data_IF_670683013336
#
_entry.id   IF_670683013336
#
_cell.length_a   1.000
_cell.length_b   1.000
_cell.length_c   1.000
_cell.angle_alpha   90.00
_cell.angle_beta   90.00
_cell.angle_gamma   90.00
#
_symmetry.space_group_name_H-M   'P 1'
#
loop_
_entity.id
_entity.type
_entity.pdbx_description
1 polymer ?
#
# COMPACT_ATOMS: atom_id res chain seq x y z
N UNK A 1 27.47 34.76 1.89
CA UNK A 1 27.31 34.01 2.77
C UNK A 1 26.80 32.44 1.95
N UNK A 2 27.14 31.26 2.10
CA UNK A 2 26.61 30.71 1.52
C UNK A 2 25.59 30.39 1.84
N UNK A 3 24.36 29.85 1.08
CA UNK A 3 22.92 29.68 1.12
C UNK A 3 22.98 28.01 1.39
N UNK A 4 22.06 27.82 2.25
CA UNK A 4 21.56 26.83 2.88
C UNK A 4 20.81 26.39 1.55
N UNK A 5 21.81 25.03 1.66
CA UNK A 5 21.55 23.86 0.69
C UNK A 5 20.39 22.68 1.18
N UNK A 6 19.22 23.27 1.38
CA UNK A 6 18.27 22.40 2.03
C UNK A 6 18.44 20.88 1.14
N UNK A 7 19.05 20.21 1.21
CA UNK A 7 19.28 19.36 0.65
C UNK A 7 17.99 18.18 1.21
N UNK A 8 16.90 18.05 0.38
CA UNK A 8 15.32 17.40 1.29
C UNK A 8 16.28 16.46 0.59
N UNK A 9 16.75 15.63 2.10
CA UNK A 9 17.05 14.48 2.48
C UNK A 9 15.79 13.46 1.74
N UNK A 10 16.00 12.56 1.42
CA UNK A 10 14.92 11.61 0.45
C UNK A 10 14.54 11.05 1.68
N UNK A 11 15.00 10.52 3.00
CA UNK A 11 14.45 9.97 4.33
C UNK A 11 13.81 10.87 5.23
N UNK A 12 13.36 12.54 4.79
CA UNK A 12 12.37 13.39 5.90
C UNK A 12 11.30 13.37 5.81
N UNK A 13 10.70 12.08 4.63
CA UNK A 13 9.35 11.97 4.55
C UNK A 13 8.52 10.74 5.98
N UNK A 14 9.65 10.09 6.74
CA UNK A 14 9.27 9.41 7.68
C UNK A 14 8.85 9.98 8.69
N UNK A 15 8.84 11.11 9.01
CA UNK A 15 8.45 12.18 10.14
C UNK A 15 7.01 12.07 10.76
N UNK A 16 6.12 11.73 9.98
CA UNK A 16 4.77 11.60 10.60
C UNK A 16 3.69 10.69 9.16
N UNK A 17 4.03 9.55 9.32
CA UNK A 17 3.86 8.39 9.08
C UNK A 17 2.02 7.97 8.82
N UNK A 18 0.97 9.25 8.64
CA UNK A 18 -0.11 9.84 8.87
C UNK A 18 -0.89 8.85 7.89
N UNK A 19 -0.63 7.32 7.67
CA UNK A 19 -1.31 6.00 7.02
C UNK A 19 -1.78 5.19 7.33
N UNK A 20 -2.76 4.55 6.82
CA UNK A 20 -3.65 3.45 7.52
C UNK A 20 -2.32 2.38 7.48
N UNK A 21 -1.62 2.10 7.11
CA UNK A 21 -0.29 1.23 7.29
C UNK A 21 -0.01 1.13 8.47
N UNK A 22 0.47 0.23 9.36
CA UNK A 22 1.19 0.02 10.23
C UNK A 22 2.79 0.25 9.52
N UNK A 23 3.84 0.70 10.71
CA UNK A 23 4.96 0.94 9.86
C UNK A 23 6.09 -0.28 9.87
N UNK A 24 5.34 -1.59 10.99
CA UNK A 24 5.65 -2.68 10.55
C UNK A 24 5.51 -2.96 9.03
N UNK A 25 4.14 -2.89 8.40
CA UNK A 25 3.87 -3.58 7.28
C UNK A 25 4.79 -2.31 6.18
N UNK A 26 4.48 -1.31 6.28
CA UNK A 26 5.18 -0.35 5.50
C UNK A 26 7.15 -0.43 5.48
N UNK A 27 7.85 -0.98 6.03
CA UNK A 27 9.24 -1.34 6.60
C UNK A 27 9.42 -2.14 5.50
N UNK A 28 8.62 -3.07 5.22
CA UNK A 28 8.81 -4.59 4.39
C UNK A 28 9.46 -4.11 3.22
N UNK A 29 10.57 -4.92 2.99
CA UNK A 29 11.07 -4.65 1.52
C UNK A 29 10.46 -5.38 0.69
N UNK A 30 10.10 -4.47 -0.38
CA UNK A 30 9.34 -5.29 -1.60
C UNK A 30 10.22 -6.78 -2.23
N UNK A 31 9.46 -7.75 -2.44
CA UNK A 31 10.88 -8.90 -3.07
C UNK A 31 11.11 -8.35 -4.77
N UNK A 32 11.99 -8.70 -5.09
CA UNK A 32 12.61 -8.14 -6.72
C UNK A 32 12.16 -8.59 -7.11
N UNK A 33 11.19 -7.54 -8.40
CA UNK A 33 10.60 -7.79 -9.27
C UNK A 33 8.72 -7.20 -9.17
N UNK A 34 8.90 -7.07 -7.79
CA UNK A 34 7.37 -6.74 -7.22
C UNK A 34 7.49 -4.67 -6.71
N UNK A 35 8.65 -4.04 -7.57
CA UNK A 35 9.18 -2.62 -7.54
C UNK A 35 7.70 -2.13 -8.09
N UNK A 36 7.08 -2.38 -8.84
CA UNK A 36 6.12 -2.42 -9.88
C UNK A 36 4.81 -3.03 -9.37
N UNK A 37 3.37 -2.80 -8.86
CA UNK A 37 2.78 -3.57 -8.65
C UNK A 37 2.20 -4.73 -9.79
N UNK A 38 1.81 -5.87 -9.73
CA UNK A 38 1.13 -6.34 -10.79
C UNK A 38 -0.17 -6.14 -11.59
N UNK A 39 -0.31 -6.69 -12.43
CA UNK A 39 -1.36 -6.20 -13.36
C UNK A 39 -2.41 -6.35 -12.24
N UNK A 40 -3.07 -5.82 -11.62
CA UNK A 40 -3.91 -5.74 -10.62
C UNK A 40 -5.44 -5.21 -11.29
N UNK A 41 -6.47 -5.68 -10.65
CA UNK A 41 -7.80 -5.17 -11.33
C UNK A 41 -7.49 -3.81 -10.21
N UNK A 42 -8.16 -3.03 -10.97
CA UNK A 42 -8.85 -1.81 -10.33
C UNK A 42 -9.86 -1.54 -9.58
N UNK A 43 -10.09 -1.18 -8.28
CA UNK A 43 -11.28 -0.86 -7.49
C UNK A 43 -11.32 0.83 -7.48
N UNK A 44 -12.80 0.95 -7.51
CA UNK A 44 -13.17 2.41 -7.64
C UNK A 44 -14.26 1.97 -6.84
N UNK A 45 -14.73 1.38 -6.30
CA UNK A 45 -16.07 0.62 -5.35
C UNK A 45 -17.15 0.61 -6.18
N UNK A 46 -17.18 0.59 -7.00
CA UNK A 46 -18.74 0.40 -7.87
C UNK A 46 -19.02 -1.59 -7.80
N UNK A 47 -17.59 -2.61 -7.83
CA UNK A 47 -17.99 -3.72 -8.04
C UNK A 47 -17.78 -4.26 -6.52
N UNK A 48 -18.60 -5.64 -6.34
CA UNK A 48 -18.35 -5.93 -4.90
C UNK A 48 -17.12 -6.23 -4.47
N UNK A 49 -16.35 -6.14 -3.25
CA UNK A 49 -15.47 -5.68 -2.82
C UNK A 49 -15.21 -7.08 -2.09
N UNK A 50 -15.74 -7.86 -1.71
CA UNK A 50 -15.16 -9.16 -1.09
C UNK A 50 -14.68 -9.58 -2.89
N UNK A 51 -14.99 -9.99 -3.74
CA UNK A 51 -14.72 -10.61 -5.40
C UNK A 51 -13.37 -9.80 -5.06
N UNK A 52 -13.25 -8.13 -5.45
CA UNK A 52 -12.11 -7.61 -5.38
C UNK A 52 -10.63 -8.15 -4.61
N UNK A 53 -11.09 -8.50 -3.08
CA UNK A 53 -10.32 -8.83 -2.46
C UNK A 53 -10.04 -10.12 -2.72
N UNK A 54 -11.05 -11.40 -2.91
CA UNK A 54 -10.42 -12.34 -3.80
C UNK A 54 -9.61 -12.51 -5.18
N UNK A 55 -9.51 -11.74 -5.42
CA UNK A 55 -8.76 -11.35 -7.33
C UNK A 55 -7.52 -10.65 -6.72
N UNK A 56 -7.38 -9.75 -5.82
CA UNK A 56 -5.81 -9.36 -5.37
C UNK A 56 -5.39 -10.71 -4.80
N UNK A 57 -5.81 -11.43 -3.91
CA UNK A 57 -5.69 -12.67 -3.65
C UNK A 57 -4.91 -13.53 -3.92
N UNK A 58 -5.68 -14.06 -5.11
CA UNK A 58 -5.22 -15.22 -6.28
C UNK A 58 -4.15 -14.35 -7.08
N UNK A 59 -3.82 -13.52 -7.28
CA UNK A 59 -2.74 -12.60 -8.08
C UNK A 59 -1.81 -12.88 -7.30
N UNK A 60 -1.65 -12.11 -5.80
CA UNK A 60 -0.54 -12.06 -4.95
C UNK A 60 -0.05 -13.50 -4.47
N UNK A 61 -1.23 -14.54 -4.35
CA UNK A 61 -0.95 -16.07 -4.14
C UNK A 61 0.00 -16.83 -5.09
N UNK A 62 -0.46 -16.65 -6.28
CA UNK A 62 0.51 -17.27 -7.66
C UNK A 62 1.79 -16.64 -7.12
N UNK A 63 1.99 -15.35 -6.84
CA UNK A 63 3.01 -14.65 -6.55
C UNK A 63 4.03 -15.04 -5.33
N UNK A 64 3.82 -16.16 -4.53
CA UNK A 64 3.87 -16.36 -3.28
C UNK A 64 4.41 -14.96 -2.57
N UNK A 65 3.39 -14.49 -2.57
CA UNK A 65 3.30 -12.73 -1.76
C UNK A 65 2.89 -12.89 -0.34
N UNK A 66 3.47 -12.20 0.50
CA UNK A 66 3.45 -12.75 2.31
C UNK A 66 2.05 -11.35 2.19
N UNK A 67 1.54 -11.43 3.61
CA UNK A 67 0.80 -11.12 3.69
C UNK A 67 0.77 -9.39 3.96
N UNK A 68 1.77 -9.14 4.81
CA UNK A 68 2.27 -7.87 4.76
C UNK A 68 2.18 -7.26 3.32
N UNK A 69 2.80 -7.61 2.37
CA UNK A 69 3.38 -6.93 1.57
C UNK A 69 1.71 -7.23 0.44
N UNK A 70 1.33 -7.72 0.83
CA UNK A 70 -0.60 -7.78 -0.28
C UNK A 70 -1.25 -6.45 0.36
N UNK A 71 -0.76 -5.97 1.77
CA UNK A 71 -1.32 -4.54 2.48
C UNK A 71 -0.75 -3.33 1.92
N UNK A 72 0.44 -3.78 1.40
CA UNK A 72 1.56 -2.56 0.82
C UNK A 72 0.66 -2.48 -0.68
N UNK A 73 -0.01 -3.47 -1.47
CA UNK A 73 0.53 -3.45 -2.64
C UNK A 73 -1.14 -3.02 -2.85
N UNK A 74 -2.32 -3.39 -2.08
CA UNK A 74 -3.94 -3.19 -2.02
C UNK A 74 -3.85 -2.00 -2.49
N UNK A 75 -3.35 -0.68 -1.84
CA UNK A 75 -3.70 1.07 -2.09
C UNK A 75 -3.38 1.25 -3.58
N UNK A 76 -2.48 0.82 -4.40
CA UNK A 76 -1.93 0.27 -5.64
C UNK A 76 -3.55 0.03 -6.17
N UNK A 77 -4.60 -0.95 -5.89
CA UNK A 77 -5.60 -1.24 -6.77
C UNK A 77 -6.85 0.12 -6.56
N UNK A 78 -6.67 1.03 -5.92
CA UNK A 78 -7.95 1.47 -5.36
C UNK A 78 -7.83 2.98 -6.23
N UNK A 79 -9.34 3.05 -6.47
CA UNK A 79 -9.13 4.26 -7.27
C UNK A 79 -10.25 5.07 -6.76
N UNK A 80 -10.87 6.34 -7.35
CA UNK A 80 -12.14 7.30 -6.61
C UNK A 80 -12.24 7.25 -5.47
N UNK A 81 -14.00 6.94 -5.23
CA UNK A 81 -14.53 7.08 -3.82
C UNK A 81 -13.25 5.56 -2.84
N UNK A 82 -13.16 4.30 -3.56
CA UNK A 82 -12.23 3.65 -2.59
C UNK A 82 -10.98 4.58 -2.06
N UNK A 83 -10.01 4.99 -2.66
CA UNK A 83 -8.51 5.13 -2.27
C UNK A 83 -9.49 6.68 -1.52
N UNK A 84 -10.55 7.13 -1.49
CA UNK A 84 -10.55 8.40 -0.72
C UNK A 84 -11.21 7.85 0.89
N UNK A 85 -11.74 6.57 0.70
CA UNK A 85 -12.21 5.49 1.66
C UNK A 85 -10.88 5.39 2.54
N UNK A 86 -10.21 4.85 1.75
CA UNK A 86 -9.01 4.11 2.26
C UNK A 86 -7.90 5.40 2.99
N UNK A 87 -7.68 6.67 2.50
CA UNK A 87 -7.04 7.61 3.41
C UNK A 87 -7.63 8.12 4.12
N UNK A 88 -8.94 7.76 4.61
CA UNK A 88 -9.74 7.73 5.78
C UNK A 88 -10.20 7.08 6.65
N UNK A 89 -8.91 6.12 6.54
CA UNK A 89 -9.13 5.30 7.65
C UNK A 89 -8.04 5.55 8.73
N UNK A 90 -8.26 5.22 10.21
CA UNK A 90 -7.42 5.53 10.97
C UNK A 90 -5.84 5.36 10.84
N UNK A 91 -5.00 5.87 11.21
CA UNK A 91 -3.51 6.29 10.91
C UNK A 91 -3.09 4.63 12.05
N UNK A 92 -1.80 3.90 11.15
CA UNK A 92 -1.95 2.29 11.23
C UNK A 92 -2.62 1.34 12.26
N UNK A 93 -4.33 1.51 11.32
CA UNK A 93 -4.89 0.14 11.64
C UNK A 93 -5.16 -0.71 10.70
N UNK A 94 -4.21 -1.21 9.59
CA UNK A 94 -4.15 -2.30 8.86
C UNK A 94 -2.64 -2.85 9.58
N UNK A 95 -2.74 -3.68 10.13
CA UNK A 95 -0.98 -3.97 10.53
C UNK A 95 -0.52 -5.88 9.90
N UNK A 96 -1.94 -6.21 9.16
CA UNK A 96 -1.75 -7.77 8.37
C UNK A 96 -2.98 -7.90 7.46
N UNK A 97 -2.68 -9.37 6.24
CA UNK A 97 -3.76 -9.48 5.66
C UNK A 97 -4.26 -10.40 6.34
N UNK A 98 -5.43 -10.75 5.87
CA UNK A 98 -6.49 -11.69 6.43
C UNK A 98 -6.56 -12.80 5.62
N UNK A 99 -6.09 -14.02 5.98
CA UNK A 99 -5.71 -14.95 5.33
C UNK A 99 -7.02 -15.90 5.39
#
# INVERSE_FOLDING_TARGET
PPRDDHRHSPWSDEERHIGPLTRRVMRVPLPVGLEKPPPLDTYDGSTDRDDHIENIKVVLDYRDVQGSIKCKLFPTTLRKGAMSWYKNLPPESIDSWRE
#
